data_IF_701747142309
#
_entry.id   IF_701747142309
#
_cell.length_a   1.000
_cell.length_b   1.000
_cell.length_c   1.000
_cell.angle_alpha   90.00
_cell.angle_beta   90.00
_cell.angle_gamma   90.00
#
_symmetry.space_group_name_H-M   'P 1'
#
loop_
_entity.id
_entity.type
_entity.pdbx_description
1 polymer ?
#
# COMPACT_ATOMS: atom_id res chain seq x y z
N UNK A 1 16.12 -0.62 -23.43
CA UNK A 1 15.24 -0.69 -22.39
C UNK A 1 14.78 -2.35 -23.22
N UNK A 2 15.01 -3.18 -22.28
CA UNK A 2 14.55 -5.15 -22.33
C UNK A 2 12.65 -4.96 -22.45
N UNK A 3 12.68 -5.23 -23.47
CA UNK A 3 10.89 -5.07 -23.61
C UNK A 3 10.93 -6.40 -22.85
N UNK A 4 9.38 -6.22 -22.01
CA UNK A 4 9.16 -6.94 -20.96
C UNK A 4 7.94 -8.45 -21.30
N UNK A 5 8.72 -9.74 -21.52
CA UNK A 5 7.71 -10.72 -21.79
C UNK A 5 6.15 -10.45 -21.53
N UNK A 6 5.16 -10.79 -22.58
CA UNK A 6 3.60 -10.56 -21.78
C UNK A 6 3.51 -12.29 -20.89
N UNK A 7 3.27 -11.89 -19.29
CA UNK A 7 2.71 -13.03 -19.10
C UNK A 7 1.87 -13.09 -18.78
N UNK A 8 0.72 -12.78 -19.06
CA UNK A 8 -0.44 -13.49 -19.49
C UNK A 8 -0.78 -14.36 -20.71
N UNK A 9 0.24 -14.91 -21.45
CA UNK A 9 0.25 -15.75 -22.12
C UNK A 9 0.96 -16.75 -21.75
N UNK A 10 2.11 -16.84 -20.51
CA UNK A 10 2.50 -18.05 -20.29
C UNK A 10 1.85 -18.55 -19.48
N UNK A 11 2.87 -19.96 -19.60
CA UNK A 11 2.04 -20.82 -17.80
C UNK A 11 3.17 -20.89 -17.11
N UNK A 12 2.58 -21.25 -15.73
CA UNK A 12 3.24 -21.16 -14.30
C UNK A 12 4.57 -20.97 -14.06
N UNK A 13 4.99 -22.29 -15.28
CA UNK A 13 6.40 -22.87 -14.80
C UNK A 13 7.30 -22.00 -15.89
N UNK A 14 6.85 -21.78 -16.41
CA UNK A 14 7.49 -20.45 -17.79
C UNK A 14 7.67 -19.42 -17.24
N UNK A 15 6.89 -18.98 -16.62
CA UNK A 15 7.09 -17.81 -15.36
C UNK A 15 7.81 -17.68 -14.77
N UNK A 16 8.00 -19.22 -13.83
CA UNK A 16 9.02 -19.40 -12.75
C UNK A 16 10.77 -19.60 -13.69
N UNK A 17 10.71 -20.14 -14.46
CA UNK A 17 11.54 -20.11 -15.29
C UNK A 17 12.38 -19.05 -15.69
N UNK A 18 11.44 -17.90 -16.60
CA UNK A 18 11.94 -16.35 -17.01
C UNK A 18 12.28 -16.09 -16.03
N UNK A 19 11.81 -15.91 -14.15
CA UNK A 19 12.69 -15.13 -13.04
C UNK A 19 13.31 -15.24 -12.53
N UNK A 20 14.12 -17.00 -13.03
CA UNK A 20 15.26 -17.44 -12.22
C UNK A 20 16.34 -17.11 -13.22
N UNK A 21 15.95 -17.06 -14.69
CA UNK A 21 17.02 -16.90 -15.39
C UNK A 21 17.29 -15.23 -16.35
N UNK A 22 16.30 -14.23 -16.01
CA UNK A 22 16.39 -13.37 -16.23
C UNK A 22 16.84 -12.10 -15.17
N UNK A 23 17.25 -10.94 -15.51
CA UNK A 23 17.81 -9.94 -14.75
C UNK A 23 16.12 -9.25 -14.37
N UNK A 24 16.16 -9.20 -13.11
CA UNK A 24 14.51 -8.49 -12.55
C UNK A 24 14.55 -7.13 -12.37
N UNK A 25 15.76 -6.73 -12.52
CA UNK A 25 16.08 -5.30 -11.95
C UNK A 25 15.43 -3.80 -12.83
N UNK A 26 15.00 -4.83 -13.93
CA UNK A 26 14.12 -3.73 -14.90
C UNK A 26 12.74 -3.85 -14.90
N UNK A 27 12.08 -4.75 -13.88
CA UNK A 27 10.52 -4.89 -13.29
C UNK A 27 10.52 -4.52 -11.93
N UNK A 28 11.73 -3.92 -11.37
CA UNK A 28 12.15 -3.72 -10.14
C UNK A 28 11.80 -1.59 -9.97
N UNK A 29 12.20 -1.96 -11.22
CA UNK A 29 12.24 -0.28 -11.65
C UNK A 29 11.07 0.49 -11.95
N UNK A 30 10.47 -0.78 -13.14
CA UNK A 30 9.35 0.17 -14.09
C UNK A 30 8.44 -0.28 -12.84
N UNK A 31 8.67 -1.16 -11.33
CA UNK A 31 6.97 -1.58 -10.21
C UNK A 31 7.19 0.21 -9.42
N UNK A 32 7.69 1.09 -10.51
CA UNK A 32 7.59 2.27 -10.00
C UNK A 32 6.31 2.45 -9.93
N UNK A 33 6.13 2.94 -8.07
CA UNK A 33 4.79 3.24 -7.55
C UNK A 33 3.85 4.39 -8.66
N UNK A 34 2.57 3.47 -9.07
CA UNK A 34 1.84 3.75 -9.82
C UNK A 34 1.47 5.66 -9.28
N UNK A 35 1.71 6.55 -10.34
CA UNK A 35 1.62 7.79 -9.94
C UNK A 35 -0.23 8.26 -9.53
N UNK A 36 -0.80 7.50 -9.61
CA UNK A 36 -2.53 7.16 -9.17
C UNK A 36 -2.30 6.27 -7.88
N UNK A 37 -3.40 6.71 -6.73
CA UNK A 37 -3.48 5.82 -6.16
C UNK A 37 -4.26 5.06 -6.42
N UNK A 38 -3.66 3.95 -6.67
CA UNK A 38 -5.16 2.17 -7.33
C UNK A 38 -5.68 2.28 -5.59
N UNK A 39 -7.38 2.71 -6.44
CA UNK A 39 -8.65 1.97 -5.10
C UNK A 39 -8.86 1.06 -5.70
N UNK A 40 -8.80 0.01 -4.53
CA UNK A 40 -9.65 -1.25 -4.40
C UNK A 40 -11.41 -0.98 -5.05
N UNK A 41 -11.77 -1.45 -5.87
CA UNK A 41 -12.94 -1.39 -6.33
C UNK A 41 -13.96 -2.40 -6.11
N UNK A 42 -15.20 -2.42 -5.97
CA UNK A 42 -16.35 -3.81 -6.21
C UNK A 42 -16.56 -3.93 -7.35
N UNK A 43 -17.48 -5.32 -6.91
CA UNK A 43 -17.85 -5.77 -8.60
C UNK A 43 -18.39 -4.52 -9.62
N UNK A 44 -18.71 -3.75 -9.11
CA UNK A 44 -19.80 -2.54 -9.48
C UNK A 44 -18.99 -1.37 -9.80
N UNK A 45 -17.61 -1.13 -9.81
CA UNK A 45 -16.65 -0.32 -9.58
C UNK A 45 -16.52 0.58 -8.75
N UNK A 46 -16.97 0.68 -7.55
CA UNK A 46 -17.20 1.61 -6.64
C UNK A 46 -15.95 1.42 -5.81
N UNK A 47 -15.19 2.41 -5.03
CA UNK A 47 -14.48 2.20 -4.07
C UNK A 47 -14.43 1.98 -3.06
N UNK A 48 -13.71 0.70 -2.72
CA UNK A 48 -14.12 -0.03 -1.13
C UNK A 48 -13.38 0.63 -0.41
N UNK A 49 -13.47 1.27 0.84
CA UNK A 49 -12.14 0.80 2.22
C UNK A 49 -11.85 0.10 2.28
N UNK A 50 -10.72 -0.53 1.83
CA UNK A 50 -10.04 -1.43 2.50
C UNK A 50 -8.91 -1.38 3.40
N UNK A 51 -8.96 -2.07 4.98
CA UNK A 51 -8.49 -1.65 6.23
C UNK A 51 -6.84 -1.93 5.14
N UNK A 52 -5.83 -0.99 5.95
CA UNK A 52 -4.43 -0.76 5.21
C UNK A 52 -4.01 -1.81 6.95
N UNK A 53 -3.24 -2.09 6.70
CA UNK A 53 -2.40 -2.81 7.89
C UNK A 53 -0.98 -2.65 7.79
N UNK A 54 -0.36 -1.48 8.80
CA UNK A 54 0.74 -0.81 8.76
C UNK A 54 1.74 -1.61 10.52
N UNK A 55 2.71 -1.62 9.96
CA UNK A 55 3.73 -1.82 11.16
C UNK A 55 3.93 -1.34 12.38
N UNK A 56 3.80 -1.07 13.53
CA UNK A 56 3.88 -0.27 14.31
C UNK A 56 5.05 -0.22 15.20
N UNK A 57 6.04 0.59 15.75
CA UNK A 57 6.87 0.34 17.16
C UNK A 57 5.80 -0.18 18.27
N UNK A 58 6.55 -0.64 18.82
CA UNK A 58 5.38 -1.39 20.09
C UNK A 58 5.34 -0.39 21.51
N UNK A 59 5.91 0.70 21.32
CA UNK A 59 6.10 1.62 22.62
C UNK A 59 4.60 2.54 21.59
N UNK A 60 4.27 2.68 20.49
CA UNK A 60 2.88 3.07 19.84
C UNK A 60 1.86 2.34 20.09
N UNK A 61 2.26 1.19 19.80
CA UNK A 61 0.76 -0.12 20.42
C UNK A 61 -0.02 0.36 21.32
N UNK A 62 1.31 0.11 22.82
CA UNK A 62 0.98 0.56 23.94
C UNK A 62 0.43 1.80 24.31
N UNK A 63 0.72 2.96 23.51
CA UNK A 63 -0.28 4.08 23.82
C UNK A 63 -1.38 3.88 23.03
N UNK A 64 -1.52 3.72 21.50
CA UNK A 64 -2.32 3.54 21.31
C UNK A 64 -3.54 2.74 22.17
N UNK A 65 -3.20 1.68 22.87
CA UNK A 65 -4.21 0.75 23.44
C UNK A 65 -4.84 1.69 24.85
N UNK A 66 -3.58 2.50 25.29
CA UNK A 66 -3.40 3.51 26.90
C UNK A 66 -4.89 4.75 26.02
N UNK A 67 -4.57 5.00 24.64
CA UNK A 67 -5.76 6.22 23.86
C UNK A 67 -6.88 5.86 23.89
N UNK A 68 -7.11 4.67 23.17
CA UNK A 68 -8.40 3.68 22.71
C UNK A 68 -9.40 3.27 23.88
N UNK A 69 -8.90 3.03 25.06
CA UNK A 69 -9.47 2.88 26.39
C UNK A 69 -10.59 4.19 26.73
N UNK A 70 -10.15 5.29 26.23
CA UNK A 70 -11.05 6.25 26.41
C UNK A 70 -11.98 7.01 25.24
N UNK A 71 -11.56 6.37 24.00
CA UNK A 71 -12.48 6.99 22.54
C UNK A 71 -13.18 5.80 22.03
N UNK A 72 -14.29 6.64 21.71
CA UNK A 72 -15.85 6.21 20.98
C UNK A 72 -14.95 5.28 19.49
N UNK A 73 -14.33 5.62 18.93
CA UNK A 73 -13.69 5.52 17.58
C UNK A 73 -12.79 4.39 17.79
N UNK A 74 -12.41 3.98 19.07
CA UNK A 74 -10.91 3.16 19.16
C UNK A 74 -9.67 3.44 18.44
N UNK A 75 -8.52 2.52 17.97
CA UNK A 75 -7.27 2.51 17.56
C UNK A 75 -7.65 3.44 16.43
N UNK A 76 -8.51 3.19 15.42
CA UNK A 76 -8.33 2.97 13.76
C UNK A 76 -9.37 4.74 14.53
N UNK A 77 -9.62 5.52 15.08
CA UNK A 77 -10.08 6.45 14.76
C UNK A 77 -9.27 7.32 15.43
N UNK A 78 -8.47 7.41 15.86
CA UNK A 78 -6.98 8.04 16.14
C UNK A 78 -6.37 7.88 15.19
N UNK A 79 -5.74 6.91 14.85
CA UNK A 79 -5.14 6.97 13.97
C UNK A 79 -5.25 7.84 12.52
N UNK A 80 -6.54 7.30 11.95
CA UNK A 80 -7.46 8.34 11.12
C UNK A 80 -7.00 9.99 11.24
N UNK A 81 -7.55 10.32 12.53
CA UNK A 81 -7.33 11.26 12.66
C UNK A 81 -5.76 12.00 12.93
N UNK A 82 -5.00 11.25 13.22
CA UNK A 82 -3.35 11.45 13.55
C UNK A 82 -3.01 11.79 11.81
N UNK A 83 -3.81 10.83 10.78
CA UNK A 83 -3.49 11.15 9.37
C UNK A 83 -3.58 12.75 8.59
N UNK A 84 -5.44 12.61 9.63
CA UNK A 84 -5.83 13.64 8.49
C UNK A 84 -4.89 15.24 8.81
N UNK A 85 -4.89 15.35 10.58
CA UNK A 85 -3.72 16.27 10.96
C UNK A 85 -2.39 16.31 10.15
N UNK A 86 -1.52 15.22 10.11
CA UNK A 86 -0.40 15.07 9.62
C UNK A 86 -0.58 15.80 7.91
N UNK A 87 -1.47 15.40 7.45
CA UNK A 87 -1.78 15.63 5.53
C UNK A 87 -2.48 17.02 6.04
N UNK A 88 -3.27 17.57 6.90
CA UNK A 88 -3.36 18.93 6.66
C UNK A 88 -2.36 20.10 6.99
N UNK A 89 -1.30 19.38 7.82
CA UNK A 89 0.06 20.53 8.21
C UNK A 89 0.78 20.41 7.60
N UNK A 90 0.74 19.11 6.69
CA UNK A 90 2.08 19.02 5.52
C UNK A 90 1.27 18.68 3.99
N UNK A 91 0.28 19.54 3.74
CA UNK A 91 -0.19 19.90 2.70
C UNK A 91 0.53 20.25 1.22
N UNK A 92 1.30 21.09 2.09
CA UNK A 92 2.19 22.09 1.03
C UNK A 92 3.56 21.55 0.68
N UNK A 93 3.55 20.07 1.16
CA UNK A 93 5.12 19.38 0.96
C UNK A 93 5.14 17.91 0.27
N UNK A 94 4.19 18.07 -0.78
CA UNK A 94 3.84 16.85 -1.53
C UNK A 94 4.38 17.47 -2.84
N UNK A 95 5.92 17.53 -3.48
CA UNK A 95 6.26 17.59 -4.26
C UNK A 95 6.99 16.49 -4.79
#
# INVERSE_FOLDING_TARGET
MSELPDFTAMTKEEIGDWFLNHDTSGLVAAADRPAEPMAQVDEQGMPVMRPATFRLPPAMLEWLEQAAGRDREGKSGIVRRALQEYRERHRGHAA
#
